data_IF_627608887625
#
_entry.id   IF_627608887625
#
_cell.length_a   1.000
_cell.length_b   1.000
_cell.length_c   1.000
_cell.angle_alpha   90.00
_cell.angle_beta   90.00
_cell.angle_gamma   90.00
#
_symmetry.space_group_name_H-M   'P 1'
#
loop_
_entity.id
_entity.type
_entity.pdbx_description
1 polymer ?
#
# COMPACT_ATOMS: atom_id res chain seq x y z
N UNK A 1 -28.20 -13.29 -33.80
CA UNK A 1 -27.46 -12.81 -32.55
C UNK A 1 -26.38 -13.39 -32.61
N UNK A 2 -25.14 -13.47 -33.41
CA UNK A 2 -23.70 -14.32 -33.29
C UNK A 2 -22.42 -13.45 -33.76
N UNK A 3 -22.86 -11.69 -33.94
CA UNK A 3 -22.02 -10.79 -34.13
C UNK A 3 -21.19 -10.44 -32.53
N UNK A 4 -21.59 -10.52 -31.57
CA UNK A 4 -20.58 -9.94 -30.68
C UNK A 4 -19.70 -10.96 -29.93
N UNK A 5 -19.93 -11.86 -30.53
CA UNK A 5 -18.36 -12.94 -29.93
C UNK A 5 -17.74 -12.84 -30.72
N UNK A 6 -17.39 -12.75 -31.66
CA UNK A 6 -16.33 -12.39 -32.62
C UNK A 6 -15.82 -11.33 -32.90
N UNK A 7 -16.26 -10.06 -32.13
CA UNK A 7 -15.77 -8.91 -31.52
C UNK A 7 -15.02 -8.76 -30.47
N UNK A 8 -15.57 -9.70 -29.69
CA UNK A 8 -14.66 -10.06 -28.32
C UNK A 8 -13.55 -10.73 -28.29
N UNK A 9 -13.40 -11.18 -29.63
CA UNK A 9 -12.14 -12.42 -29.15
C UNK A 9 -10.81 -11.42 -29.93
N UNK A 10 -11.46 -10.52 -31.26
CA UNK A 10 -10.46 -9.53 -31.64
C UNK A 10 -10.16 -8.03 -30.95
N UNK A 11 -11.03 -7.93 -29.73
CA UNK A 11 -10.60 -7.07 -28.50
C UNK A 11 -9.70 -7.61 -27.53
N UNK A 12 -9.59 -9.25 -27.53
CA UNK A 12 -9.04 -9.24 -26.12
C UNK A 12 -7.79 -9.76 -26.93
N UNK A 13 -7.48 -9.79 -28.57
CA UNK A 13 -5.54 -9.79 -29.20
C UNK A 13 -5.54 -8.51 -29.30
N UNK A 14 -6.31 -7.69 -29.31
CA UNK A 14 -5.52 -6.17 -28.73
C UNK A 14 -5.01 -5.72 -28.15
N UNK A 15 -5.85 -6.09 -26.82
CA UNK A 15 -5.58 -6.06 -25.66
C UNK A 15 -4.46 -6.65 -24.97
N UNK A 16 -4.08 -7.80 -25.53
CA UNK A 16 -2.84 -8.39 -25.33
C UNK A 16 -1.80 -8.19 -26.00
N UNK A 17 -1.63 -7.46 -27.24
CA UNK A 17 -0.67 -6.87 -27.68
C UNK A 17 -0.30 -5.93 -27.36
N UNK A 18 -1.42 -5.14 -26.58
CA UNK A 18 -0.95 -3.47 -25.97
C UNK A 18 -0.50 -3.31 -24.31
N UNK A 19 -1.02 -4.82 -24.21
CA UNK A 19 -0.44 -5.43 -22.48
C UNK A 19 1.07 -5.68 -22.86
N UNK A 20 2.01 -6.22 -23.72
CA UNK A 20 2.85 -6.69 -24.31
C UNK A 20 4.01 -5.77 -24.45
N UNK A 21 3.85 -4.41 -25.25
CA UNK A 21 4.10 -3.51 -25.14
C UNK A 21 4.18 -2.49 -24.00
N UNK A 22 3.17 -2.18 -23.44
CA UNK A 22 3.80 -1.87 -21.96
C UNK A 22 4.17 -2.50 -21.40
N UNK A 23 4.05 -4.14 -20.74
CA UNK A 23 5.05 -4.40 -20.15
C UNK A 23 6.97 -4.00 -20.82
N UNK A 24 6.85 -3.89 -22.04
CA UNK A 24 8.41 -4.02 -22.89
C UNK A 24 9.07 -2.06 -22.14
N UNK A 25 7.65 -1.47 -22.93
CA UNK A 25 8.14 -0.16 -22.49
C UNK A 25 8.33 0.18 -20.89
N UNK A 26 7.29 -0.42 -19.79
CA UNK A 26 7.97 -0.45 -18.30
C UNK A 26 9.10 -0.99 -18.03
N UNK A 27 9.60 -2.48 -18.35
CA UNK A 27 10.57 -2.84 -18.08
C UNK A 27 12.02 -2.20 -18.80
N UNK A 28 11.79 -1.15 -20.20
CA UNK A 28 12.80 -0.42 -20.17
C UNK A 28 12.93 1.04 -19.82
N UNK A 29 11.44 1.78 -19.52
CA UNK A 29 11.12 2.69 -18.39
C UNK A 29 12.11 2.48 -17.30
N UNK A 30 12.07 1.50 -16.34
CA UNK A 30 12.19 0.51 -15.00
C UNK A 30 13.79 0.59 -15.53
N UNK A 31 14.12 -0.24 -16.28
CA UNK A 31 16.14 -0.46 -16.24
C UNK A 31 16.92 1.19 -16.85
N UNK A 32 15.83 1.36 -17.15
CA UNK A 32 16.39 3.63 -17.90
C UNK A 32 16.55 4.09 -16.22
N UNK A 33 15.75 3.98 -14.96
CA UNK A 33 15.56 4.46 -13.76
C UNK A 33 16.55 4.29 -12.86
N UNK A 34 17.62 4.64 -13.14
CA UNK A 34 18.80 5.12 -12.28
C UNK A 34 19.04 6.17 -11.59
N UNK A 35 17.59 6.99 -12.65
CA UNK A 35 18.00 8.25 -11.87
C UNK A 35 16.35 8.65 -11.01
N UNK A 36 16.25 8.31 -10.07
CA UNK A 36 15.27 9.09 -9.10
C UNK A 36 13.82 8.46 -9.33
N UNK A 37 13.24 7.89 -8.66
CA UNK A 37 11.62 7.39 -8.56
C UNK A 37 10.76 8.81 -8.18
N UNK A 38 10.02 8.94 -8.90
CA UNK A 38 8.67 9.19 -9.32
C UNK A 38 7.48 8.57 -8.86
N UNK A 39 7.00 7.84 -7.36
CA UNK A 39 6.36 7.06 -7.59
C UNK A 39 4.94 7.67 -7.28
N UNK A 40 3.69 7.77 -8.09
CA UNK A 40 2.20 7.68 -8.04
C UNK A 40 1.96 7.15 -6.21
N UNK A 41 2.66 7.71 -5.54
CA UNK A 41 1.96 7.56 -3.78
C UNK A 41 1.23 8.84 -3.86
N UNK A 42 -0.30 8.16 -3.96
CA UNK A 42 -1.22 9.02 -3.50
C UNK A 42 -2.27 8.32 -2.56
N UNK A 43 -1.93 6.43 -2.14
CA UNK A 43 -2.33 6.02 -1.06
C UNK A 43 -1.42 5.45 -0.02
N UNK A 44 0.09 5.61 -0.21
CA UNK A 44 1.35 5.12 0.80
C UNK A 44 1.10 5.91 1.65
N UNK A 45 1.02 7.40 1.83
CA UNK A 45 1.19 8.25 3.20
C UNK A 45 1.14 7.44 4.48
N UNK A 46 -0.15 6.93 4.59
CA UNK A 46 -0.46 6.48 5.80
C UNK A 46 0.73 5.20 6.00
N UNK A 47 0.89 4.46 5.03
CA UNK A 47 1.66 3.08 4.91
C UNK A 47 3.00 3.28 5.73
N UNK A 48 3.53 4.28 4.75
CA UNK A 48 5.12 4.69 4.27
C UNK A 48 5.22 5.01 5.95
N UNK A 49 3.80 6.26 6.25
CA UNK A 49 4.72 6.42 8.21
C UNK A 49 4.29 5.22 9.21
N UNK A 50 3.42 4.64 9.03
CA UNK A 50 3.73 3.47 9.67
C UNK A 50 4.71 2.55 9.48
N UNK A 51 5.27 2.81 8.44
CA UNK A 51 6.96 1.27 7.77
C UNK A 51 8.21 2.23 8.00
N UNK A 52 7.96 3.93 8.64
CA UNK A 52 9.26 4.46 9.03
C UNK A 52 8.95 4.19 10.65
N UNK A 53 8.21 4.25 10.93
CA UNK A 53 7.68 3.67 12.77
C UNK A 53 8.00 2.17 12.48
N UNK A 54 8.98 1.79 13.17
CA UNK A 54 9.35 0.28 13.16
C UNK A 54 8.46 -0.38 13.87
N UNK A 55 7.03 -0.58 13.29
CA UNK A 55 5.88 -1.40 14.34
C UNK A 55 6.54 -2.70 14.74
N UNK A 56 7.42 -3.41 15.59
CA UNK A 56 7.67 -4.11 15.95
C UNK A 56 5.99 -4.87 16.85
N UNK A 57 5.88 -6.11 16.76
CA UNK A 57 5.19 -7.42 17.37
C UNK A 57 4.38 -6.19 18.54
N UNK A 58 5.44 -6.24 19.57
CA UNK A 58 5.39 -5.64 20.33
C UNK A 58 4.50 -4.13 20.80
N UNK A 59 5.75 -3.15 19.90
CA UNK A 59 4.70 -2.22 19.92
C UNK A 59 3.40 -2.11 19.35
N UNK A 60 3.14 -2.82 18.61
CA UNK A 60 1.72 -3.30 17.88
C UNK A 60 0.32 -3.36 18.97
N UNK A 61 1.21 -4.50 19.68
CA UNK A 61 0.16 -4.89 20.96
C UNK A 61 0.05 -3.86 21.83
N UNK A 62 1.23 -2.91 22.48
CA UNK A 62 0.74 -2.01 23.39
C UNK A 62 -0.46 -0.52 22.33
N UNK A 63 0.53 -0.25 21.27
CA UNK A 63 -0.97 0.64 20.97
C UNK A 63 -2.13 -0.03 20.51
N UNK A 64 -2.05 -1.74 20.69
CA UNK A 64 -3.75 -1.95 20.74
C UNK A 64 -4.87 -2.32 21.92
N UNK A 65 -3.91 -2.33 22.74
CA UNK A 65 -3.76 -2.18 24.64
C UNK A 65 -4.24 -0.53 24.50
N UNK A 66 -3.53 0.67 24.02
CA UNK A 66 -3.52 1.45 24.65
C UNK A 66 -5.10 2.04 24.01
N UNK A 67 -5.56 1.75 22.87
CA UNK A 67 -6.87 2.05 21.81
C UNK A 67 -7.87 1.74 22.67
N UNK A 68 -7.33 0.16 23.06
CA UNK A 68 -9.00 -0.14 23.74
C UNK A 68 -8.91 0.28 25.38
N UNK A 69 -8.17 0.42 25.75
CA UNK A 69 -8.04 1.46 27.07
C UNK A 69 -8.35 2.77 27.52
N UNK A 70 -8.18 3.33 26.05
CA UNK A 70 -8.70 4.85 25.53
C UNK A 70 -10.50 4.46 25.71
N UNK A 71 -11.00 3.99 24.61
CA UNK A 71 -12.41 3.53 24.29
C UNK A 71 -12.75 3.20 26.15
N UNK A 72 -12.53 2.40 26.88
CA UNK A 72 -13.00 2.49 28.74
C UNK A 72 -12.89 3.45 29.29
N UNK A 73 -11.96 4.43 29.14
CA UNK A 73 -11.57 5.87 29.31
C UNK A 73 -10.63 5.61 30.94
N UNK A 74 -9.82 4.91 30.68
CA UNK A 74 -9.02 3.94 31.68
C UNK A 74 -7.86 5.06 32.19
N UNK A 75 -7.50 4.99 33.48
CA UNK A 75 -6.74 6.19 33.86
C UNK A 75 -5.82 6.76 32.49
N UNK A 76 -5.68 8.37 32.87
CA UNK A 76 -4.54 9.11 32.14
C UNK A 76 -3.46 8.94 32.20
N UNK A 77 -3.17 8.28 33.47
CA UNK A 77 -1.61 8.26 34.06
C UNK A 77 -1.18 6.77 33.39
N UNK A 78 -1.85 5.75 33.44
CA UNK A 78 -1.72 4.77 32.95
C UNK A 78 -1.64 4.60 31.14
N UNK A 79 -2.45 5.24 30.36
CA UNK A 79 -2.37 5.74 29.14
C UNK A 79 -0.94 6.80 28.72
N UNK A 80 -0.91 6.98 29.61
CA UNK A 80 0.51 8.03 29.38
C UNK A 80 1.56 7.02 29.42
N UNK A 81 1.92 6.20 30.36
CA UNK A 81 2.91 5.26 30.78
C UNK A 81 3.26 4.38 29.97
N UNK A 82 1.77 3.75 29.05
CA UNK A 82 1.78 2.41 27.75
C UNK A 82 2.28 3.56 26.50
N UNK A 83 1.92 5.20 26.53
CA UNK A 83 2.25 5.61 25.47
C UNK A 83 3.98 6.04 25.44
N UNK A 84 4.23 6.19 26.37
CA UNK A 84 5.76 6.42 26.86
C UNK A 84 6.64 5.24 26.38
N UNK A 85 6.34 3.83 26.52
CA UNK A 85 7.15 2.90 26.37
C UNK A 85 6.80 2.99 24.55
N UNK A 86 6.29 3.17 23.64
CA UNK A 86 6.31 3.39 22.49
C UNK A 86 7.43 4.22 21.61
N UNK A 87 7.93 5.05 22.76
CA UNK A 87 8.68 5.98 22.30
C UNK A 87 9.88 5.55 22.47
#
# INVERSE_FOLDING_TARGET
MASSDSNFSKMQEDALRRVLEMQQRSKEAVASQEEKPEHPAHADNISSILDGIKIDEEKALIAMLIFILYKQGADIKLLMGLAYLLL
#
